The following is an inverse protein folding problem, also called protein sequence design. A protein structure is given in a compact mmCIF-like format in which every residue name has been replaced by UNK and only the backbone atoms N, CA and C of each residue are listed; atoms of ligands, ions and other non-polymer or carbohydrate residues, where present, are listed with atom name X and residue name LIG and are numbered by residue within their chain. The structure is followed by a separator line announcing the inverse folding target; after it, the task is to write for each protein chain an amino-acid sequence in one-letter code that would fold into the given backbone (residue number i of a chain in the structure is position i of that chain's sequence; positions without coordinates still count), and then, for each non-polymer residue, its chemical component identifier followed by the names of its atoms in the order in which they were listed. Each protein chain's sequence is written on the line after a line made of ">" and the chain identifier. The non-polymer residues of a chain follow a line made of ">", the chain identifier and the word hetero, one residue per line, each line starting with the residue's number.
data_IF_933154894825
#
_entry.id   IF_933154894825
#
_cell.length_a   1.000
_cell.length_b   1.000
_cell.length_c   1.000
_cell.angle_alpha   90.00
_cell.angle_beta   90.00
_cell.angle_gamma   90.00
#
_symmetry.space_group_name_H-M   'P 1'
#
loop_
_entity.id
_entity.type
_entity.pdbx_description
1 polymer ?
#
# COMPACT_ATOMS: atom_id res chain seq x y z
N UNK A 1 8.33 7.00 -2.60
CA UNK A 1 6.77 6.55 -1.44
C UNK A 1 6.73 5.03 -2.10
N UNK A 2 6.58 4.05 -0.82
CA UNK A 2 5.69 3.25 -0.26
C UNK A 2 4.68 2.95 -0.09
N UNK A 3 3.12 2.27 -0.80
CA UNK A 3 2.20 2.70 -0.05
C UNK A 3 1.95 1.17 -0.38
N UNK A 4 1.08 0.56 1.16
CA UNK A 4 0.73 -0.92 1.07
C UNK A 4 -0.66 -0.74 1.46
N UNK A 5 -1.86 -1.65 0.91
CA UNK A 5 -2.99 -1.42 0.60
C UNK A 5 -3.25 -3.01 0.77
N UNK A 6 -4.78 -3.29 1.69
CA UNK A 6 -5.17 -4.51 1.46
C UNK A 6 -6.40 -4.41 0.55
N UNK A 7 -6.55 -5.12 -0.13
CA UNK A 7 -8.03 -5.46 -1.46
C UNK A 7 -9.42 -5.57 -1.02
N UNK A 8 -8.96 -6.16 0.50
CA UNK A 8 -10.73 -6.38 1.32
C UNK A 8 -10.99 -5.38 2.08
N UNK A 9 -11.70 -4.26 1.16
CA UNK A 9 -12.13 -3.09 2.40
C UNK A 9 -12.89 -3.59 3.76
N UNK A 10 -12.94 -3.06 5.03
CA UNK A 10 -13.84 -3.64 6.18
C UNK A 10 -15.17 -2.84 5.82
N UNK A 11 -16.13 -3.81 6.12
CA UNK A 11 -17.60 -3.30 5.87
C UNK A 11 -17.68 -3.03 4.25
N UNK A 12 -17.34 -3.50 3.37
CA UNK A 12 -17.57 -3.03 2.60
C UNK A 12 -18.93 -3.35 1.15
N UNK A 13 -19.86 -4.11 2.57
CA UNK A 13 -20.96 -4.62 2.21
C UNK A 13 -21.77 -2.92 2.49
N UNK A 14 -21.47 -2.51 3.60
CA UNK A 14 -22.48 -1.16 4.18
C UNK A 14 -21.28 -0.11 3.81
N UNK A 15 -20.05 0.19 3.21
CA UNK A 15 -19.11 1.34 2.40
C UNK A 15 -20.50 1.66 1.25
N UNK A 16 -20.66 2.59 0.93
CA UNK A 16 -20.74 3.20 -0.32
C UNK A 16 -19.67 3.16 -1.58
N UNK A 17 -20.10 2.97 -2.82
CA UNK A 17 -19.10 2.73 -3.67
C UNK A 17 -18.28 3.73 -3.63
N UNK A 18 -18.68 4.78 -3.78
CA UNK A 18 -18.22 6.34 -4.46
C UNK A 18 -16.85 6.26 -2.99
N UNK A 19 -17.48 5.73 -1.75
CA UNK A 19 -15.67 5.88 -1.13
C UNK A 19 -14.93 4.65 -1.16
N UNK A 20 -15.62 3.96 -1.15
CA UNK A 20 -14.34 2.38 -1.64
C UNK A 20 -13.69 3.36 -3.03
N UNK A 21 -14.48 3.73 -3.57
CA UNK A 21 -13.39 4.56 -5.09
C UNK A 21 -12.57 5.64 -4.52
N UNK A 22 -12.81 6.16 -3.89
CA UNK A 22 -12.17 7.31 -3.43
C UNK A 22 -11.06 6.76 -2.64
N UNK A 23 -11.17 6.42 -1.56
CA UNK A 23 -10.06 5.29 -1.02
C UNK A 23 -8.79 4.73 -1.68
N UNK A 24 -9.33 4.59 -3.12
CA UNK A 24 -8.46 3.68 -4.22
C UNK A 24 -7.67 4.65 -5.28
N UNK A 25 -8.65 5.83 -5.15
CA UNK A 25 -7.78 7.08 -5.60
C UNK A 25 -6.67 7.66 -4.44
N UNK A 26 -6.99 7.71 -3.64
CA UNK A 26 -5.95 8.75 -2.63
C UNK A 26 -4.98 7.69 -2.54
N UNK A 27 -4.86 6.23 -2.53
CA UNK A 27 -4.32 5.37 -2.33
C UNK A 27 -3.10 5.39 -3.57
N UNK A 28 -3.77 5.81 -5.01
CA UNK A 28 -3.06 6.08 -6.04
C UNK A 28 -1.92 7.11 -6.35
N UNK A 29 -3.22 8.56 -5.53
CA UNK A 29 -2.23 9.83 -4.92
C UNK A 29 -0.99 9.85 -4.08
N UNK A 30 -0.90 8.92 -3.47
CA UNK A 30 0.14 8.66 -2.37
C UNK A 30 1.55 8.56 -3.04
N UNK A 31 1.26 7.76 -4.27
CA UNK A 31 1.98 6.51 -4.65
C UNK A 31 2.73 7.75 -5.46
N UNK A 32 2.23 9.08 -6.02
CA UNK A 32 2.62 9.58 -7.59
C UNK A 32 3.16 11.37 -6.91
N UNK A 33 3.14 11.17 -5.47
CA UNK A 33 3.93 12.09 -4.58
C UNK A 33 5.51 11.99 -4.99
N UNK A 34 5.84 10.54 -5.03
CA UNK A 34 7.39 10.64 -5.70
C UNK A 34 7.84 9.66 -6.99
N UNK A 35 8.33 9.98 -8.04
CA UNK A 35 8.55 9.56 -9.13
C UNK A 35 8.50 8.24 -9.09
N UNK A 36 9.37 7.72 -7.99
CA UNK A 36 9.79 6.03 -7.98
C UNK A 36 8.43 5.49 -6.83
N UNK A 37 7.57 5.98 -6.96
CA UNK A 37 6.41 5.30 -6.07
C UNK A 37 6.45 3.96 -6.52
N UNK A 38 5.88 3.08 -5.34
CA UNK A 38 5.56 1.85 -5.64
C UNK A 38 3.94 1.73 -4.65
N UNK A 39 3.01 0.78 -5.18
CA UNK A 39 2.14 -0.04 -4.50
C UNK A 39 2.19 -0.67 -3.90
N UNK A 40 1.84 -1.76 -3.35
CA UNK A 40 1.57 -2.96 -2.94
C UNK A 40 0.52 -3.32 -2.37
N UNK A 41 -0.83 -4.16 -3.10
CA UNK A 41 -2.37 -4.89 -2.59
C UNK A 41 -1.46 -6.28 -1.87
N UNK A 42 -2.46 -6.00 -0.78
CA UNK A 42 -2.23 -7.41 0.17
C UNK A 42 -3.95 -7.78 -0.40
N UNK A 43 -3.85 -8.76 -1.37
CA UNK A 43 -4.97 -9.39 -2.04
C UNK A 43 -5.74 -10.05 -0.75
N UNK A 44 -5.20 -10.69 0.17
CA UNK A 44 -5.72 -11.55 1.15
C UNK A 44 -6.54 -10.50 2.33
N UNK A 45 -5.76 -9.22 2.55
CA UNK A 45 -5.69 -8.58 3.35
C UNK A 45 -6.72 -7.44 3.64
N UNK A 46 -7.45 -6.71 4.66
CA UNK A 46 -8.05 -5.67 4.53
C UNK A 46 -7.28 -4.90 5.24
N UNK A 47 -7.82 -3.83 6.21
CA UNK A 47 -7.37 -2.69 6.89
C UNK A 47 -5.77 -2.76 7.28
N UNK A 48 -5.85 -4.06 8.02
CA UNK A 48 -4.42 -4.24 8.94
C UNK A 48 -3.55 -5.19 7.89
N UNK A 49 -3.46 -5.64 6.79
CA UNK A 49 -2.17 -6.49 6.18
C UNK A 49 -0.80 -6.80 6.69
N UNK A 50 -0.66 -6.21 7.90
CA UNK A 50 0.32 -6.49 8.88
C UNK A 50 0.16 -7.74 9.95
N UNK A 51 -1.06 -8.03 9.80
CA UNK A 51 -1.82 -9.19 10.74
C UNK A 51 -1.88 -10.49 9.82
N UNK A 52 -2.79 -10.30 8.49
CA UNK A 52 -2.91 -10.97 8.08
C UNK A 52 -2.03 -11.79 6.48
N UNK A 53 -0.90 -10.80 6.26
CA UNK A 53 -0.17 -10.90 5.36
C UNK A 53 1.28 -10.09 5.62
N UNK A 54 1.81 -10.96 7.14
CA UNK A 54 2.78 -10.46 7.64
C UNK A 54 4.53 -9.99 7.04
N UNK A 55 4.41 -11.00 6.30
CA UNK A 55 5.82 -11.06 5.19
C UNK A 55 5.49 -10.36 3.66
N UNK A 56 4.49 -10.30 3.56
CA UNK A 56 4.16 -9.36 2.76
C UNK A 56 4.80 -8.11 2.87
N UNK A 57 4.60 -7.51 4.52
CA UNK A 57 4.74 -6.13 4.57
C UNK A 57 5.90 -6.13 4.85
N UNK A 58 6.72 -7.21 5.76
CA UNK A 58 8.38 -6.68 5.92
C UNK A 58 8.85 -7.00 4.33
N UNK A 59 8.68 -7.70 3.57
CA UNK A 59 9.51 -7.72 2.20
C UNK A 59 9.20 -6.50 1.45
N UNK A 60 8.41 -5.82 1.73
CA UNK A 60 7.62 -4.35 1.13
C UNK A 60 8.97 -3.38 2.29
N UNK A 61 8.66 -3.56 3.34
CA UNK A 61 9.67 -2.16 4.22
C UNK A 61 11.19 -2.61 3.77
N UNK A 62 11.64 -3.99 3.52
CA UNK A 62 13.26 -4.35 3.28
C UNK A 62 13.26 -3.85 1.75
N UNK A 63 12.70 -3.60 0.70
CA UNK A 63 12.40 -3.36 -0.38
C UNK A 63 12.49 -1.98 -0.05
N UNK A 64 11.90 -1.49 0.47
CA UNK A 64 12.12 0.17 0.33
C UNK A 64 13.12 0.53 0.89
N UNK A 65 13.97 -0.15 2.20
CA UNK A 65 14.80 0.16 2.79
C UNK A 65 16.21 -0.08 1.93
N UNK A 66 16.05 -0.63 1.04
CA UNK A 66 17.20 -1.00 -0.30
C UNK A 66 16.97 -0.12 -1.16
N UNK A 67 16.12 0.00 -1.59
CA UNK A 67 15.67 1.38 -2.89
C UNK A 67 16.34 2.33 -1.88
N UNK A 68 15.93 3.35 -0.63
CA UNK A 68 16.42 4.12 -0.31
C UNK A 68 17.72 4.13 0.20
N UNK A 69 18.04 3.37 0.52
CA UNK A 69 19.47 3.46 0.32
C UNK A 69 20.97 3.02 -1.08
N UNK A 70 20.29 2.96 -1.98
CA UNK A 70 20.78 3.05 -3.09
C UNK A 70 20.48 4.77 -3.62
N UNK A 71 19.74 5.46 -2.99
CA UNK A 71 19.95 6.65 -3.31
C UNK A 71 20.65 7.87 -2.79
N UNK A 72 20.77 7.07 -1.25
CA UNK A 72 22.05 7.96 -0.80
C UNK A 72 23.55 7.48 -0.85
N UNK A 73 23.85 6.53 -2.37
CA UNK A 73 25.04 6.74 -2.22
C UNK A 73 25.41 6.55 -3.19
N UNK A 74 24.69 7.55 -4.03
CA UNK A 74 25.08 8.42 -5.20
C UNK A 74 25.06 9.86 -5.52
#
# INVERSE_FOLDING_TARGET
>A
MYVISGARPALAWATPGAQLRARQAHQRELVKLSPLGKQVVAERSGHFPQFTEPELVRRTIEAAARDAASFGAG
#
